data_IF_887049001841
#
_entry.id   IF_887049001841
#
_cell.length_a   1.000
_cell.length_b   1.000
_cell.length_c   1.000
_cell.angle_alpha   90.00
_cell.angle_beta   90.00
_cell.angle_gamma   90.00
#
_symmetry.space_group_name_H-M   'P 1'
#
loop_
_entity.id
_entity.type
_entity.pdbx_description
1 polymer ?
#
# COMPACT_ATOMS: atom_id res chain seq x y z
N UNK A 1 30.24 -68.19 46.91
CA UNK A 1 30.06 -66.59 47.02
C UNK A 1 28.77 -66.25 46.79
N UNK A 2 27.62 -66.17 47.85
CA UNK A 2 26.17 -65.24 47.37
C UNK A 2 26.29 -63.83 47.26
N UNK A 3 26.96 -63.55 48.43
CA UNK A 3 27.00 -61.61 49.13
C UNK A 3 27.86 -61.04 47.75
N UNK A 4 28.65 -61.34 46.91
CA UNK A 4 29.32 -60.68 46.28
C UNK A 4 28.40 -60.42 44.95
N UNK A 5 28.12 -62.03 44.37
CA UNK A 5 27.02 -61.86 43.20
C UNK A 5 25.66 -60.39 43.61
N UNK A 6 25.42 -60.44 44.43
CA UNK A 6 24.45 -59.43 45.36
C UNK A 6 24.72 -58.03 44.90
N UNK A 7 26.12 -57.69 45.29
CA UNK A 7 26.73 -56.29 44.99
C UNK A 7 27.23 -56.28 43.39
N UNK A 8 27.29 -57.20 43.08
CA UNK A 8 27.55 -56.29 41.37
C UNK A 8 26.42 -56.52 41.18
N UNK A 9 25.54 -57.27 41.08
CA UNK A 9 24.27 -56.90 40.16
C UNK A 9 23.59 -55.47 40.49
N UNK A 10 24.25 -55.35 41.76
CA UNK A 10 23.33 -53.95 41.77
C UNK A 10 24.30 -52.51 41.21
N UNK A 11 25.39 -53.16 41.11
CA UNK A 11 26.53 -51.82 40.69
C UNK A 11 26.38 -52.05 38.72
N UNK A 12 26.11 -53.35 38.69
CA UNK A 12 26.51 -53.47 37.27
C UNK A 12 25.96 -52.53 35.80
N UNK A 13 24.19 -51.59 36.33
CA UNK A 13 24.23 -51.06 35.25
C UNK A 13 24.87 -49.41 34.95
N UNK A 14 25.54 -49.81 36.51
CA UNK A 14 26.79 -48.04 36.66
C UNK A 14 27.82 -48.22 36.16
N UNK A 15 28.33 -49.52 35.99
CA UNK A 15 29.23 -49.97 35.29
C UNK A 15 29.27 -50.19 34.11
N UNK A 16 28.22 -50.30 33.45
CA UNK A 16 27.86 -50.23 32.21
C UNK A 16 27.53 -49.32 31.70
N UNK A 17 27.61 -48.25 32.52
CA UNK A 17 27.93 -46.72 31.65
C UNK A 17 28.66 -45.85 32.31
N UNK A 18 29.86 -46.93 32.52
CA UNK A 18 31.06 -46.33 32.98
C UNK A 18 30.80 -45.00 33.99
N UNK A 19 30.34 -45.33 35.33
CA UNK A 19 30.14 -44.52 35.84
C UNK A 19 30.61 -44.96 37.67
N UNK A 20 31.38 -45.75 37.82
CA UNK A 20 31.99 -46.30 39.03
C UNK A 20 33.43 -45.94 38.91
N UNK A 21 34.01 -45.86 40.33
CA UNK A 21 35.70 -45.82 40.32
C UNK A 21 36.17 -46.55 39.87
N UNK A 22 37.52 -46.31 39.42
CA UNK A 22 38.66 -47.36 38.82
C UNK A 22 38.86 -49.05 39.61
N UNK A 23 38.75 -48.69 41.00
CA UNK A 23 38.91 -49.88 41.98
C UNK A 23 37.79 -50.87 41.87
N UNK A 24 36.11 -50.42 41.67
CA UNK A 24 34.78 -51.08 41.86
C UNK A 24 35.21 -51.17 40.28
N UNK A 25 35.58 -50.83 39.17
CA UNK A 25 35.78 -51.27 37.86
C UNK A 25 36.36 -52.70 37.59
N UNK A 26 37.40 -52.52 38.45
CA UNK A 26 38.34 -53.80 38.84
C UNK A 26 37.80 -55.03 39.39
N UNK A 27 37.21 -54.89 39.84
CA UNK A 27 36.52 -55.51 41.25
C UNK A 27 35.73 -56.17 40.81
N UNK A 28 34.48 -56.11 39.99
CA UNK A 28 33.30 -56.33 39.00
C UNK A 28 34.00 -56.99 37.80
N UNK A 29 35.27 -56.41 37.26
CA UNK A 29 35.68 -57.14 36.21
C UNK A 29 36.04 -58.63 36.49
N UNK A 30 37.11 -58.66 37.52
CA UNK A 30 37.43 -59.86 37.66
C UNK A 30 36.01 -60.52 38.39
N UNK A 31 35.05 -60.12 39.24
CA UNK A 31 33.79 -61.02 39.52
C UNK A 31 33.29 -61.46 38.07
N UNK A 32 33.30 -60.73 36.95
CA UNK A 32 32.63 -61.23 35.64
C UNK A 32 33.28 -62.33 35.26
N UNK A 33 34.98 -62.63 34.87
CA UNK A 33 35.70 -63.20 34.71
C UNK A 33 34.93 -65.18 35.20
N UNK A 34 34.65 -64.71 36.76
CA UNK A 34 34.19 -66.06 36.94
C UNK A 34 33.29 -66.60 37.95
N UNK A 35 32.42 -65.35 37.17
CA UNK A 35 31.13 -65.26 37.44
C UNK A 35 29.95 -65.34 36.09
N UNK A 36 29.61 -66.69 35.22
CA UNK A 36 28.65 -66.82 34.24
C UNK A 36 27.79 -66.12 34.45
N UNK A 37 26.47 -66.20 35.33
CA UNK A 37 25.40 -65.45 36.05
C UNK A 37 25.68 -63.69 35.62
N UNK A 38 26.68 -63.14 36.24
CA UNK A 38 26.84 -61.57 36.00
C UNK A 38 27.45 -61.49 34.79
N UNK A 39 28.29 -62.26 34.10
CA UNK A 39 28.27 -62.00 32.73
C UNK A 39 27.18 -62.21 32.23
N UNK A 40 26.12 -62.70 32.10
CA UNK A 40 24.99 -62.72 31.45
C UNK A 40 24.14 -61.67 31.17
N UNK A 41 24.35 -61.48 32.75
CA UNK A 41 23.32 -60.28 32.60
C UNK A 41 23.93 -58.55 31.92
N UNK A 42 25.22 -58.55 32.35
CA UNK A 42 25.60 -57.71 31.38
C UNK A 42 25.76 -57.85 30.16
N UNK A 43 25.53 -59.02 29.29
CA UNK A 43 25.44 -59.36 27.85
C UNK A 43 23.74 -58.80 27.39
N UNK A 44 23.14 -58.98 28.54
CA UNK A 44 21.46 -58.78 28.40
C UNK A 44 21.06 -57.21 27.90
N UNK A 45 21.93 -55.96 29.05
CA UNK A 45 21.90 -55.02 29.04
C UNK A 45 22.55 -54.02 27.37
N UNK A 46 23.63 -54.94 27.14
CA UNK A 46 24.61 -54.56 26.20
C UNK A 46 23.45 -54.95 24.44
N UNK A 47 23.09 -55.87 24.66
CA UNK A 47 22.01 -56.45 23.39
C UNK A 47 20.73 -55.62 23.53
N UNK A 48 20.14 -55.09 25.27
CA UNK A 48 19.03 -54.01 24.92
C UNK A 48 19.42 -52.57 24.46
N UNK A 49 20.58 -52.29 24.59
CA UNK A 49 21.09 -50.50 24.06
C UNK A 49 21.06 -51.17 22.77
N UNK A 50 21.58 -52.18 22.39
CA UNK A 50 22.02 -52.36 20.96
C UNK A 50 20.12 -52.25 19.73
N UNK A 51 19.15 -52.60 20.58
CA UNK A 51 17.99 -52.65 20.39
C UNK A 51 17.88 -50.87 19.76
N UNK A 52 17.86 -50.50 20.81
CA UNK A 52 17.39 -48.73 21.13
C UNK A 52 17.96 -47.92 20.30
N UNK A 53 19.25 -48.34 20.04
CA UNK A 53 19.98 -47.49 19.05
C UNK A 53 20.08 -47.83 17.28
N UNK A 54 19.53 -49.06 16.96
CA UNK A 54 19.00 -48.99 15.70
C UNK A 54 17.42 -49.12 15.60
N UNK A 55 16.39 -47.98 16.49
CA UNK A 55 15.30 -48.00 16.13
C UNK A 55 15.96 -46.27 15.47
N UNK A 56 16.84 -45.92 15.50
CA UNK A 56 17.06 -44.37 15.22
C UNK A 56 17.32 -44.25 13.76
N UNK A 57 16.80 -44.10 12.64
CA UNK A 57 17.24 -44.30 11.42
C UNK A 57 15.91 -42.93 10.74
N UNK A 58 14.62 -43.58 11.53
CA UNK A 58 13.29 -43.25 10.85
C UNK A 58 12.78 -41.89 10.61
N UNK A 59 12.93 -41.18 11.90
CA UNK A 59 12.68 -39.37 11.64
C UNK A 59 13.42 -38.11 10.92
N UNK A 60 14.19 -38.69 10.28
CA UNK A 60 15.10 -37.61 9.45
C UNK A 60 14.43 -37.21 8.17
N UNK A 61 13.76 -38.23 7.38
CA UNK A 61 13.26 -38.17 6.47
C UNK A 61 11.95 -37.87 6.40
N UNK A 62 11.33 -38.06 7.04
CA UNK A 62 9.48 -37.29 7.04
C UNK A 62 9.84 -35.87 8.00
N UNK A 63 10.60 -35.60 8.85
CA UNK A 63 11.06 -33.82 8.80
C UNK A 63 11.66 -33.21 7.96
N UNK A 64 12.37 -33.56 7.18
CA UNK A 64 12.60 -33.10 5.62
C UNK A 64 11.45 -33.00 4.60
N UNK A 65 10.78 -33.77 4.36
CA UNK A 65 9.11 -33.92 3.59
C UNK A 65 8.21 -33.05 3.90
N UNK A 66 7.94 -32.84 5.26
CA UNK A 66 7.11 -32.02 6.28
C UNK A 66 8.07 -30.55 5.84
N UNK A 67 9.42 -30.25 5.83
CA UNK A 67 9.47 -28.65 5.74
C UNK A 67 9.46 -28.71 3.70
N UNK A 68 9.85 -29.55 2.99
CA UNK A 68 9.74 -29.62 1.74
C UNK A 68 8.30 -29.54 1.30
N UNK A 69 7.04 -29.77 2.07
CA UNK A 69 6.07 -29.38 1.62
C UNK A 69 5.31 -27.91 2.40
N UNK A 70 6.30 -27.99 3.51
CA UNK A 70 6.06 -26.25 3.96
C UNK A 70 6.51 -25.34 3.26
N UNK A 71 7.67 -25.59 2.73
CA UNK A 71 8.45 -24.59 1.46
C UNK A 71 7.59 -24.52 0.42
N UNK A 72 6.95 -25.59 -0.32
CA UNK A 72 5.87 -25.52 -1.20
C UNK A 72 4.67 -24.58 -1.31
N UNK A 73 4.07 -24.82 0.40
CA UNK A 73 2.95 -24.15 0.45
C UNK A 73 3.35 -22.75 0.58
N UNK A 74 4.64 -22.43 1.25
CA UNK A 74 4.75 -20.78 1.57
C UNK A 74 5.00 -20.21 0.05
N UNK A 75 5.49 -21.20 -0.75
CA UNK A 75 5.69 -20.60 -2.59
C UNK A 75 4.55 -20.22 -2.69
N UNK A 76 3.47 -21.25 -3.03
CA UNK A 76 1.89 -20.99 -3.19
C UNK A 76 1.63 -19.60 -2.86
N UNK A 77 1.54 -19.84 -1.29
CA UNK A 77 1.31 -18.47 -0.72
C UNK A 77 2.00 -17.28 -1.64
N UNK A 78 3.08 -17.33 -1.33
CA UNK A 78 3.64 -15.76 -1.53
C UNK A 78 3.61 -15.39 -3.06
N UNK A 79 3.40 -16.59 -3.83
CA UNK A 79 3.29 -16.63 -5.65
C UNK A 79 1.32 -15.63 -5.04
N UNK A 80 0.56 -16.44 -4.37
CA UNK A 80 -0.90 -15.54 -4.82
C UNK A 80 -0.72 -14.22 -4.06
N UNK A 81 0.09 -14.29 -2.82
CA UNK A 81 -0.17 -12.61 -2.46
C UNK A 81 0.49 -12.23 -3.56
N UNK A 82 1.57 -12.36 -3.94
CA UNK A 82 2.27 -11.51 -5.51
C UNK A 82 1.39 -11.40 -6.34
N UNK A 83 0.27 -12.18 -6.86
CA UNK A 83 -0.44 -11.88 -7.89
C UNK A 83 -1.67 -11.22 -7.28
N UNK A 84 -2.37 -11.19 -6.44
CA UNK A 84 -3.66 -10.10 -5.49
C UNK A 84 -3.12 -8.88 -5.59
N UNK A 85 -1.80 -8.71 -4.91
CA UNK A 85 -0.84 -7.26 -4.69
C UNK A 85 -0.91 -6.91 -6.72
N UNK A 86 -0.67 -7.25 -7.21
CA UNK A 86 -0.27 -7.10 -8.75
C UNK A 86 -1.42 -6.65 -9.51
N UNK A 87 -2.66 -7.36 -8.97
CA UNK A 87 -4.13 -7.11 -9.45
C UNK A 87 -4.67 -5.85 -8.70
N UNK A 88 -4.45 -5.96 -7.90
CA UNK A 88 -4.69 -4.66 -6.76
C UNK A 88 -4.20 -3.60 -7.62
N UNK A 89 -2.90 -3.44 -7.66
CA UNK A 89 -1.85 -2.60 -8.14
C UNK A 89 -2.83 -1.76 -9.40
N UNK A 90 -2.88 -3.04 -10.46
CA UNK A 90 -3.37 -2.31 -11.71
C UNK A 90 -4.89 -1.95 -11.27
N UNK A 91 -6.04 -2.37 -10.65
CA UNK A 91 -7.53 -1.86 -10.35
C UNK A 91 -6.77 -0.45 -10.25
N UNK A 92 -6.01 0.08 -9.16
CA UNK A 92 -6.42 1.35 -8.32
C UNK A 92 -5.35 2.39 -9.48
N UNK A 93 -4.33 1.90 -10.36
CA UNK A 93 -3.79 2.67 -11.41
C UNK A 93 -5.02 2.63 -12.68
N UNK A 94 -5.62 1.97 -12.78
CA UNK A 94 -6.92 2.25 -13.73
C UNK A 94 -8.05 3.17 -13.30
N UNK A 95 -8.55 3.01 -11.98
CA UNK A 95 -9.28 4.10 -10.97
C UNK A 95 -8.77 5.41 -11.37
N UNK A 96 -7.50 5.53 -11.26
CA UNK A 96 -6.43 6.68 -11.13
C UNK A 96 -6.45 7.38 -12.70
N UNK A 97 -6.52 6.92 -13.72
CA UNK A 97 -6.21 7.59 -15.09
C UNK A 97 -7.88 7.12 -15.58
N UNK A 98 -8.55 6.38 -15.06
CA UNK A 98 -10.21 6.57 -15.78
C UNK A 98 -11.40 6.55 -14.44
N UNK A 99 -11.49 7.42 -13.76
CA UNK A 99 -12.12 8.24 -12.99
C UNK A 99 -13.44 7.92 -13.07
N UNK A 100 -14.12 7.27 -13.56
CA UNK A 100 -15.78 6.70 -14.36
C UNK A 100 -16.51 7.41 -13.45
N UNK A 101 -16.10 7.84 -11.90
CA UNK A 101 -17.53 7.96 -10.62
C UNK A 101 -17.77 9.65 -10.90
N UNK A 102 -16.43 10.06 -11.80
CA UNK A 102 -16.59 12.10 -12.05
C UNK A 102 -18.25 11.87 -13.18
N UNK A 103 -17.76 10.84 -14.13
CA UNK A 103 -19.10 10.89 -14.75
C UNK A 103 -20.61 11.10 -14.17
N UNK A 104 -20.88 10.08 -13.37
CA UNK A 104 -21.73 9.76 -12.53
C UNK A 104 -22.06 11.07 -12.12
N UNK A 105 -21.43 12.09 -11.21
CA UNK A 105 -21.00 13.28 -10.64
C UNK A 105 -21.87 14.03 -11.28
N UNK A 106 -21.40 14.42 -12.73
CA UNK A 106 -21.62 15.27 -13.69
C UNK A 106 -22.88 15.21 -14.26
N UNK A 107 -23.22 13.81 -14.63
CA UNK A 107 -23.94 13.25 -15.70
C UNK A 107 -25.43 13.33 -15.40
N UNK A 108 -25.61 13.24 -14.20
CA UNK A 108 -27.04 13.62 -13.66
C UNK A 108 -27.75 14.58 -14.28
N UNK A 109 -27.09 16.03 -14.80
CA UNK A 109 -27.17 17.17 -15.22
C UNK A 109 -27.74 16.94 -16.88
N UNK A 110 -28.39 18.03 -17.15
CA UNK A 110 -28.56 18.44 -18.59
C UNK A 110 -27.96 19.49 -19.48
N UNK A 111 -27.33 20.04 -18.26
CA UNK A 111 -26.41 20.75 -18.23
C UNK A 111 -25.14 20.93 -19.74
N UNK A 112 -24.68 19.55 -19.28
CA UNK A 112 -23.45 19.08 -20.30
C UNK A 112 -24.23 18.37 -21.30
N UNK A 113 -23.48 18.27 -22.21
CA UNK A 113 -23.56 17.32 -23.56
C UNK A 113 -22.91 16.29 -23.40
N UNK A 114 -23.18 14.94 -23.66
CA UNK A 114 -22.94 13.52 -23.99
C UNK A 114 -20.97 13.57 -24.26
N UNK A 115 -20.62 14.30 -25.05
CA UNK A 115 -19.37 14.47 -25.26
C UNK A 115 -17.99 15.25 -24.39
N UNK A 116 -18.94 16.36 -23.52
CA UNK A 116 -18.22 16.64 -22.78
C UNK A 116 -18.12 16.20 -21.20
N UNK A 117 -19.12 15.05 -20.95
CA UNK A 117 -19.00 14.33 -20.22
C UNK A 117 -18.22 13.29 -20.26
N UNK A 118 -17.93 13.03 -21.40
CA UNK A 118 -16.95 11.63 -22.03
C UNK A 118 -15.44 12.09 -21.89
N UNK A 119 -15.03 13.57 -21.44
CA UNK A 119 -14.04 14.05 -21.68
C UNK A 119 -13.85 13.57 -20.18
N UNK A 120 -14.12 13.23 -19.44
CA UNK A 120 -13.75 13.18 -17.76
C UNK A 120 -13.94 11.35 -17.34
N UNK A 121 -13.83 10.54 -18.66
CA UNK A 121 -13.95 8.64 -18.45
C UNK A 121 -12.09 8.84 -18.46
N UNK A 122 -11.67 9.73 -18.93
CA UNK A 122 -9.85 9.63 -19.00
C UNK A 122 -9.33 11.00 -18.24
N UNK A 123 -8.28 11.22 -17.58
CA UNK A 123 -8.10 12.26 -17.12
C UNK A 123 -7.20 12.92 -18.11
N UNK A 124 -6.51 12.67 -18.95
CA UNK A 124 -5.53 13.45 -19.84
C UNK A 124 -4.23 12.45 -19.64
N UNK A 125 -3.65 12.81 -20.88
CA UNK A 125 -1.76 12.75 -21.64
C UNK A 125 -1.73 13.33 -20.36
N UNK A 126 -0.01 12.58 -20.08
CA UNK A 126 0.90 13.70 -18.90
C UNK A 126 1.44 14.41 -19.91
N UNK A 127 1.27 14.82 -21.13
CA UNK A 127 1.64 16.07 -21.67
C UNK A 127 0.47 17.08 -21.36
N UNK A 128 -0.47 16.78 -21.46
CA UNK A 128 -2.08 18.16 -21.53
C UNK A 128 -2.49 18.55 -20.13
N UNK A 129 -1.91 17.29 -19.25
CA UNK A 129 -1.92 17.79 -18.13
C UNK A 129 -0.77 18.49 -17.52
N UNK A 130 0.39 18.04 -18.02
CA UNK A 130 1.46 19.17 -17.35
C UNK A 130 1.34 20.51 -18.45
N UNK A 131 0.98 20.83 -19.07
CA UNK A 131 0.68 22.41 -20.30
C UNK A 131 -0.68 22.58 -19.21
N UNK A 132 -1.72 21.90 -19.24
CA UNK A 132 -2.76 22.60 -18.04
C UNK A 132 -2.49 22.76 -16.94
N UNK A 133 -1.15 22.42 -16.04
CA UNK A 133 -0.35 23.42 -14.97
C UNK A 133 -0.56 25.35 -15.02
N UNK A 134 0.04 25.59 -16.21
CA UNK A 134 -0.10 26.83 -16.53
C UNK A 134 -1.30 27.54 -16.14
N UNK A 135 -2.56 26.89 -16.63
CA UNK A 135 -3.61 27.81 -16.97
C UNK A 135 -4.35 26.95 -14.97
N UNK A 136 -4.39 25.98 -14.56
CA UNK A 136 -4.29 26.39 -13.01
C UNK A 136 -3.98 27.39 -12.37
N UNK A 137 -2.24 27.72 -12.71
CA UNK A 137 -1.61 28.64 -11.55
C UNK A 137 -2.43 29.84 -11.90
N UNK A 138 -2.89 30.91 -12.92
CA UNK A 138 -3.36 31.87 -13.53
C UNK A 138 -4.68 31.35 -12.79
N UNK A 139 -5.46 30.67 -12.98
CA UNK A 139 -6.66 30.36 -12.27
C UNK A 139 -6.85 30.37 -11.22
N UNK A 140 -5.91 29.81 -10.10
CA UNK A 140 -5.71 30.03 -8.56
C UNK A 140 -4.74 31.12 -8.18
N UNK A 141 -4.49 32.05 -8.71
CA UNK A 141 -4.35 33.51 -8.47
C UNK A 141 -5.79 34.14 -8.82
N UNK A 142 -6.24 34.69 -9.84
CA UNK A 142 -7.59 34.56 -9.90
C UNK A 142 -8.65 34.31 -8.33
N UNK A 143 -8.88 33.02 -7.87
CA UNK A 143 -9.59 31.99 -6.85
C UNK A 143 -8.68 33.07 -5.87
N UNK A 144 -7.96 33.59 -5.55
CA UNK A 144 -7.10 33.98 -4.40
C UNK A 144 -7.43 35.22 -4.35
N UNK A 145 -7.50 36.55 -5.43
CA UNK A 145 -7.72 37.83 -5.43
C UNK A 145 -8.97 38.16 -4.68
N UNK A 146 -8.82 39.01 -3.91
CA UNK A 146 -9.52 40.01 -3.25
C UNK A 146 -9.67 41.31 -3.28
N UNK A 147 -8.69 41.62 -3.38
CA UNK A 147 -7.62 42.95 -4.03
C UNK A 147 -7.88 43.99 -4.99
N UNK A 148 -8.80 43.71 -6.30
CA UNK A 148 -8.63 44.21 -7.33
C UNK A 148 -10.27 44.47 -7.08
N UNK A 149 -10.36 45.63 -8.09
CA UNK A 149 -11.81 45.83 -8.61
C UNK A 149 -11.98 44.60 -9.63
N UNK A 150 -13.66 45.19 -10.10
CA UNK A 150 -13.89 43.78 -11.45
C UNK A 150 -13.38 44.45 -12.64
N UNK A 151 -12.83 45.28 -12.87
CA UNK A 151 -12.35 45.65 -14.40
C UNK A 151 -10.96 45.62 -14.26
N UNK A 152 -9.98 45.63 -12.94
CA UNK A 152 -8.18 45.25 -13.09
C UNK A 152 -8.74 43.74 -12.93
N UNK A 153 -9.43 43.14 -12.17
CA UNK A 153 -8.97 41.91 -12.39
C UNK A 153 -9.58 41.20 -14.20
N UNK A 154 -9.97 41.61 -14.65
CA UNK A 154 -10.85 41.14 -15.72
C UNK A 154 -9.30 41.69 -17.11
N UNK A 155 -8.46 42.98 -16.48
CA UNK A 155 -7.58 42.63 -17.52
C UNK A 155 -6.47 42.02 -17.07
N UNK A 156 -6.30 41.39 -15.88
CA UNK A 156 -5.51 40.44 -15.43
C UNK A 156 -5.70 39.21 -15.53
N UNK A 157 -6.90 38.63 -15.60
CA UNK A 157 -7.00 37.48 -15.66
C UNK A 157 -8.20 36.92 -16.66
N UNK A 158 -8.54 38.19 -17.63
CA UNK A 158 -9.87 37.70 -18.44
C UNK A 158 -10.93 37.17 -18.03
N UNK A 159 -11.05 36.18 -18.86
CA UNK A 159 -12.34 35.00 -18.49
C UNK A 159 -12.22 34.43 -17.28
N UNK A 160 -10.67 34.25 -16.48
CA UNK A 160 -10.70 33.68 -15.27
C UNK A 160 -11.21 34.33 -14.13
N UNK A 161 -11.12 36.32 -14.32
CA UNK A 161 -11.77 36.63 -13.56
C UNK A 161 -12.86 36.89 -12.72
N UNK A 162 -14.08 36.35 -12.98
CA UNK A 162 -15.18 35.36 -12.55
C UNK A 162 -14.84 34.70 -11.51
N UNK A 163 -13.47 33.71 -10.94
CA UNK A 163 -13.48 33.66 -9.67
C UNK A 163 -12.63 34.52 -8.97
N UNK A 164 -12.83 35.79 -9.18
CA UNK A 164 -11.72 36.46 -8.17
C UNK A 164 -12.77 37.23 -7.56
N UNK A 165 -12.63 37.77 -5.95
CA UNK A 165 -13.93 38.64 -5.18
C UNK A 165 -13.53 39.30 -5.39
N UNK A 166 -14.31 40.41 -6.35
CA UNK A 166 -13.68 41.81 -6.50
C UNK A 166 -14.37 43.04 -5.60
N UNK A 167 -13.40 43.72 -5.32
CA UNK A 167 -13.63 45.01 -4.04
C UNK A 167 -15.42 45.66 -4.05
N UNK A 168 -14.91 45.64 -5.34
CA UNK A 168 -16.35 46.63 -5.80
C UNK A 168 -17.55 45.87 -6.20
N UNK A 169 -17.63 45.00 -5.56
CA UNK A 169 -18.58 44.22 -5.58
C UNK A 169 -18.76 43.41 -3.71
N UNK A 170 -17.59 43.52 -3.11
CA UNK A 170 -17.65 42.49 -2.32
C UNK A 170 -16.28 43.40 -1.07
N UNK A 171 -17.00 44.39 -0.40
CA UNK A 171 -15.90 46.13 0.27
C UNK A 171 -15.46 45.20 1.58
N UNK A 172 -15.90 43.94 2.15
CA UNK A 172 -15.39 43.26 3.65
C UNK A 172 -14.42 42.47 3.75
N UNK A 173 -14.44 41.47 2.48
CA UNK A 173 -13.73 40.43 2.14
C UNK A 173 -12.20 40.55 2.78
N UNK A 174 -12.04 39.59 3.60
CA UNK A 174 -10.22 39.99 4.21
C UNK A 174 -9.55 38.74 4.01
N UNK A 175 -10.03 37.72 3.47
CA UNK A 175 -9.51 36.32 2.92
C UNK A 175 -10.14 35.66 2.13
N UNK A 176 -9.79 35.00 1.15
CA UNK A 176 -10.60 33.47 0.67
C UNK A 176 -9.57 32.14 0.76
N UNK A 177 -10.57 31.15 1.15
CA UNK A 177 -10.40 29.48 1.05
C UNK A 177 -10.75 29.18 -0.54
N UNK A 178 -9.88 28.46 -1.24
CA UNK A 178 -10.22 27.49 -2.13
C UNK A 178 -9.82 26.25 -2.10
N UNK A 179 -10.61 25.25 -3.35
CA UNK A 179 -9.91 24.65 -3.82
C UNK A 179 -9.99 24.33 -5.24
N UNK A 180 -9.32 24.11 -5.85
CA UNK A 180 -8.82 23.75 -7.39
C UNK A 180 -8.38 22.45 -7.84
N UNK A 181 -9.35 21.53 -8.18
CA UNK A 181 -8.83 20.57 -8.70
C UNK A 181 -8.79 19.97 -10.32
N UNK A 182 -7.75 19.63 -10.65
CA UNK A 182 -8.05 19.13 -11.93
C UNK A 182 -8.17 18.05 -12.33
N UNK A 183 -9.91 17.84 -12.80
CA UNK A 183 -10.40 16.27 -13.32
C UNK A 183 -9.84 15.69 -14.70
N UNK A 184 -9.77 16.58 -15.40
CA UNK A 184 -9.11 16.13 -17.16
C UNK A 184 -8.58 17.51 -17.57
N UNK A 185 -7.62 16.56 -18.61
CA UNK A 185 -7.15 18.05 -19.53
C UNK A 185 -7.23 17.07 -21.01
N UNK A 186 -7.79 17.94 -22.23
CA UNK A 186 -7.83 17.46 -23.19
C UNK A 186 -7.18 18.43 -24.38
N UNK A 187 -5.67 18.54 -24.68
CA UNK A 187 -5.36 19.98 -25.83
C UNK A 187 -4.51 19.17 -26.96
N UNK A 188 -5.09 19.72 -27.89
CA UNK A 188 -4.88 19.51 -28.68
C UNK A 188 -3.51 20.98 -29.33
N UNK A 189 -3.63 20.91 -30.61
CA UNK A 189 -2.11 22.08 -31.19
C UNK A 189 -2.75 23.62 -30.99
N UNK A 190 -3.55 23.85 -30.78
CA UNK A 190 -4.65 25.03 -30.91
C UNK A 190 -5.57 25.37 -29.91
N UNK A 191 -6.22 24.19 -29.44
CA UNK A 191 -7.21 24.25 -28.68
C UNK A 191 -7.58 23.34 -27.69
N UNK A 192 -8.38 22.86 -26.75
CA UNK A 192 -8.85 21.77 -25.86
C UNK A 192 -9.06 21.83 -24.45
N UNK A 193 -9.95 21.47 -23.81
CA UNK A 193 -11.08 21.25 -22.74
C UNK A 193 -10.27 20.91 -21.51
N UNK A 194 -10.34 21.67 -20.42
CA UNK A 194 -10.52 21.37 -19.41
C UNK A 194 -11.27 21.14 -18.45
N UNK A 195 -11.55 20.01 -17.65
CA UNK A 195 -12.63 19.77 -16.63
C UNK A 195 -11.51 20.01 -15.44
N UNK A 196 -12.35 21.39 -14.55
CA UNK A 196 -11.60 21.39 -12.92
C UNK A 196 -12.76 21.57 -12.15
N UNK A 197 -12.54 20.77 -10.51
CA UNK A 197 -13.23 21.12 -9.67
C UNK A 197 -13.14 21.62 -8.96
N UNK A 198 -14.01 22.76 -8.04
CA UNK A 198 -13.70 23.40 -7.11
C UNK A 198 -14.91 23.75 -5.98
N UNK A 199 -14.25 24.63 -5.07
CA UNK A 199 -14.66 25.09 -3.85
C UNK A 199 -14.67 26.31 -3.42
N UNK A 200 -15.11 27.13 -2.94
CA UNK A 200 -14.42 29.18 -2.92
C UNK A 200 -15.19 29.53 -2.16
N UNK A 201 -14.55 30.06 -0.67
CA UNK A 201 -15.75 31.00 0.31
C UNK A 201 -14.68 32.13 0.34
N UNK A 202 -15.38 33.22 0.22
CA UNK A 202 -14.62 34.48 0.55
C UNK A 202 -14.91 34.97 1.99
N UNK A 203 -14.06 35.10 3.18
CA UNK A 203 -14.26 35.44 4.40
C UNK A 203 -14.12 37.12 4.36
N UNK A 204 -15.11 37.86 5.50
CA UNK A 204 -15.04 38.98 6.49
C UNK A 204 -14.20 39.11 7.47
N UNK A 205 -13.99 39.96 7.64
CA UNK A 205 -13.01 40.17 8.94
C UNK A 205 -13.66 39.85 10.16
N UNK A 206 -14.90 38.97 10.30
CA UNK A 206 -15.47 38.57 11.36
C UNK A 206 -15.82 36.95 11.18
N UNK A 207 -14.87 36.17 10.43
CA UNK A 207 -14.64 35.08 9.91
C UNK A 207 -16.33 34.93 9.07
N UNK A 208 -17.18 35.61 8.59
CA UNK A 208 -18.28 35.47 8.07
C UNK A 208 -18.32 35.05 6.66
N UNK A 209 -18.53 33.63 6.14
CA UNK A 209 -18.55 33.63 4.94
C UNK A 209 -19.92 34.61 4.06
N UNK A 210 -19.11 35.49 3.42
CA UNK A 210 -19.67 36.70 2.67
C UNK A 210 -20.30 36.08 1.04
N UNK A 211 -19.46 35.45 0.35
CA UNK A 211 -19.96 34.83 -0.70
C UNK A 211 -18.90 33.26 -1.14
N UNK A 212 -19.78 32.57 -1.76
CA UNK A 212 -18.95 31.28 -1.86
C UNK A 212 -19.29 30.35 -2.77
N UNK A 213 -18.92 29.21 -3.50
CA UNK A 213 -19.44 27.53 -3.84
C UNK A 213 -18.72 26.66 -3.80
N UNK A 214 -19.71 25.54 -3.76
CA UNK A 214 -18.86 24.51 -3.42
C UNK A 214 -19.35 23.49 -4.43
N UNK A 215 -18.68 22.45 -4.41
CA UNK A 215 -18.71 21.25 -5.23
C UNK A 215 -18.84 21.40 -6.84
N UNK A 216 -18.35 22.43 -7.19
CA UNK A 216 -18.69 22.71 -8.77
C UNK A 216 -17.87 22.43 -9.64
N UNK A 217 -18.24 21.48 -10.89
CA UNK A 217 -17.73 21.20 -11.98
C UNK A 217 -17.92 21.91 -12.85
N UNK A 218 -16.74 22.29 -13.76
CA UNK A 218 -16.52 23.46 -14.37
C UNK A 218 -15.63 23.16 -15.64
N UNK A 219 -16.40 22.68 -16.72
CA UNK A 219 -15.60 22.57 -17.92
C UNK A 219 -15.08 24.14 -18.54
N UNK A 220 -13.71 24.16 -18.96
CA UNK A 220 -12.92 25.26 -19.51
C UNK A 220 -12.76 24.80 -21.20
N UNK A 221 -13.36 26.17 -22.10
CA UNK A 221 -12.25 25.92 -23.04
C UNK A 221 -11.17 26.68 -23.36
N UNK A 222 -10.16 26.18 -23.52
CA UNK A 222 -8.63 26.64 -23.59
C UNK A 222 -8.29 27.05 -25.23
N UNK A 223 -7.34 28.11 -25.42
CA UNK A 223 -6.79 28.13 -26.50
C UNK A 223 -5.71 28.73 -26.55
N UNK A 224 -4.49 28.19 -27.52
CA UNK A 224 -2.94 29.19 -27.41
C UNK A 224 -3.50 30.48 -28.13
N UNK A 225 -3.09 31.60 -27.69
CA UNK A 225 -3.04 32.50 -27.90
C UNK A 225 -1.73 33.17 -28.72
N UNK A 226 -1.57 34.22 -29.38
CA UNK A 226 -0.41 34.85 -30.32
C UNK A 226 0.85 34.48 -30.01
N UNK A 227 0.82 34.38 -28.35
CA UNK A 227 2.12 34.27 -28.37
C UNK A 227 2.42 32.74 -27.78
N UNK A 228 1.86 31.75 -28.08
CA UNK A 228 1.68 30.35 -27.91
C UNK A 228 0.93 29.84 -26.32
N UNK A 229 0.30 30.89 -25.59
CA UNK A 229 0.15 30.56 -24.25
C UNK A 229 -0.77 29.96 -24.29
N UNK A 230 -1.36 29.06 -23.18
CA UNK A 230 -2.50 28.78 -23.37
C UNK A 230 -3.15 29.58 -22.70
N UNK A 231 -4.50 29.70 -22.92
CA UNK A 231 -5.66 31.06 -22.48
C UNK A 231 -7.00 30.71 -22.38
N UNK A 232 -7.78 30.58 -21.14
CA UNK A 232 -9.34 30.40 -20.97
C UNK A 232 -10.26 31.44 -21.92
N UNK A 233 -10.42 30.87 -22.83
CA UNK A 233 -11.78 31.38 -23.95
C UNK A 233 -13.43 30.70 -23.36
N UNK A 234 -13.48 30.34 -22.65
CA UNK A 234 -15.03 29.83 -22.24
C UNK A 234 -15.13 28.94 -21.25
N UNK A 235 -16.23 29.37 -20.04
CA UNK A 235 -16.44 28.39 -18.86
C UNK A 235 -17.90 28.20 -18.89
N UNK A 236 -18.11 26.83 -18.75
CA UNK A 236 -19.47 26.28 -18.71
C UNK A 236 -19.69 25.98 -17.15
N UNK A 237 -20.16 26.02 -16.33
CA UNK A 237 -20.21 25.33 -14.57
C UNK A 237 -21.55 25.11 -14.85
N UNK A 238 -22.33 24.50 -13.82
CA UNK A 238 -23.62 24.17 -13.38
C UNK A 238 -24.09 25.33 -12.47
N UNK A 239 -25.17 26.47 -11.97
CA UNK A 239 -24.78 26.99 -10.99
C UNK A 239 -25.66 26.68 -9.86
#
# INVERSE_FOLDING_TARGET
MKNECSFVRDVLPLYFENMVSEDTATFVEEHLKTCSECAAELEAMKAGKQIDEAAAPQDKNDANALVAIKKKIQKKKWVAISITAVCLLAIVTFIHYFPIYRIIKVGGTSYFSGSEIAKLAYIGSVTDRAEAQSILRQADAAFHDCKHTSAENEELYGVLSRYATATDRWNDVSFVNHSLELWSAHLDDTEGYIWVYYSYEAINSEGQVVSGSKNIPSLWTVEKDTTGEWVVTGIKEHP
#
